data_IF_259454145292
#
_entry.id   IF_259454145292
#
_cell.length_a   1.000
_cell.length_b   1.000
_cell.length_c   1.000
_cell.angle_alpha   90.00
_cell.angle_beta   90.00
_cell.angle_gamma   90.00
#
_symmetry.space_group_name_H-M   'P 1'
#
loop_
_entity.id
_entity.type
_entity.pdbx_description
1 polymer ?
#
# COMPACT_ATOMS: atom_id res chain seq x y z
N UNK A 1 8.96 -3.35 -19.94
CA UNK A 1 9.86 -3.69 -18.37
C UNK A 1 10.29 -2.83 -17.65
N UNK A 2 9.64 -1.68 -17.37
CA UNK A 2 9.84 -0.31 -16.52
C UNK A 2 8.98 -0.32 -15.11
N UNK A 3 8.11 -1.70 -14.70
CA UNK A 3 6.94 -1.72 -13.58
C UNK A 3 7.85 -2.75 -12.67
N UNK A 4 8.76 -3.60 -13.09
CA UNK A 4 8.81 -4.45 -11.97
C UNK A 4 10.06 -4.11 -10.71
N UNK A 5 10.33 -2.80 -11.41
CA UNK A 5 11.97 -2.26 -10.06
C UNK A 5 10.95 -1.43 -9.23
N UNK A 6 10.02 -0.51 -9.81
CA UNK A 6 9.04 0.10 -8.97
C UNK A 6 8.68 0.15 -7.09
N UNK A 7 8.61 -1.03 -7.13
CA UNK A 7 8.09 -1.45 -5.58
C UNK A 7 9.70 -1.11 -5.04
N UNK A 8 10.40 -2.09 -5.04
CA UNK A 8 11.97 -2.53 -4.32
C UNK A 8 12.56 -1.00 -4.25
N UNK A 9 11.95 -0.27 -5.08
CA UNK A 9 12.60 1.78 -5.17
C UNK A 9 11.90 2.10 -4.52
N UNK A 10 10.27 2.20 -4.76
CA UNK A 10 9.57 2.76 -4.04
C UNK A 10 9.54 2.96 -2.40
N UNK A 11 9.10 1.57 -1.78
CA UNK A 11 10.01 1.42 -0.64
C UNK A 11 11.17 1.39 -0.27
N UNK A 12 12.40 1.55 -0.87
CA UNK A 12 13.82 1.80 -0.51
C UNK A 12 13.68 3.32 -0.95
N UNK A 13 12.70 3.65 -2.05
CA UNK A 13 12.92 5.34 -2.12
C UNK A 13 11.87 6.38 -0.15
N UNK A 14 10.85 5.64 -0.03
CA UNK A 14 10.55 5.84 1.16
C UNK A 14 11.69 5.63 2.30
N UNK A 15 12.13 4.66 2.04
CA UNK A 15 13.20 4.32 2.95
C UNK A 15 14.86 5.20 2.53
N UNK A 16 14.91 5.37 1.80
CA UNK A 16 16.18 6.06 1.32
C UNK A 16 15.75 7.39 1.97
N UNK A 17 14.85 8.29 1.46
CA UNK A 17 14.47 9.38 1.83
C UNK A 17 13.96 9.76 3.05
N UNK A 18 13.53 9.11 3.80
CA UNK A 18 13.78 8.80 5.71
C UNK A 18 14.65 9.08 6.06
N UNK A 19 16.04 7.85 5.42
CA UNK A 19 17.55 7.75 5.38
C UNK A 19 18.44 8.52 5.36
N UNK A 20 18.12 9.47 3.92
CA UNK A 20 19.19 10.38 3.57
C UNK A 20 19.21 11.75 4.34
N UNK A 21 18.17 12.22 4.41
CA UNK A 21 18.12 13.72 5.30
C UNK A 21 18.51 13.27 6.47
N UNK A 22 18.64 11.74 7.08
CA UNK A 22 18.85 12.23 8.89
C UNK A 22 20.63 12.16 8.59
N UNK A 23 21.79 12.80 7.82
CA UNK A 23 22.98 12.76 7.72
C UNK A 23 23.31 14.25 7.84
N UNK A 24 22.61 15.12 7.78
CA UNK A 24 23.33 16.41 7.88
C UNK A 24 21.82 17.60 9.08
N UNK A 25 22.36 17.52 9.94
CA UNK A 25 22.12 18.09 11.05
C UNK A 25 20.93 18.37 11.67
N UNK A 26 20.52 18.27 12.64
CA UNK A 26 19.54 18.08 13.88
C UNK A 26 18.55 17.14 14.10
N UNK A 27 18.70 15.46 14.86
CA UNK A 27 17.63 15.43 15.36
C UNK A 27 16.56 16.16 16.23
N UNK A 28 15.30 16.29 15.20
CA UNK A 28 13.59 16.60 15.10
C UNK A 28 13.30 15.59 15.56
N UNK A 29 12.37 15.24 16.38
CA UNK A 29 11.84 14.41 16.87
C UNK A 29 10.36 13.90 16.15
N UNK A 30 10.49 14.50 15.01
CA UNK A 30 9.01 14.70 13.80
C UNK A 30 8.71 13.71 12.54
N UNK A 31 9.77 12.63 12.16
CA UNK A 31 10.07 12.35 10.93
C UNK A 31 9.38 10.91 11.75
N UNK A 32 7.95 11.12 10.50
CA UNK A 32 7.11 9.46 10.03
C UNK A 32 8.22 8.50 10.01
N UNK A 33 9.36 8.07 9.97
CA UNK A 33 10.20 6.77 9.50
C UNK A 33 8.99 5.60 10.41
N UNK A 34 8.07 5.58 9.29
CA UNK A 34 6.25 6.32 9.59
C UNK A 34 5.83 4.91 10.25
N UNK A 35 4.89 5.39 10.87
CA UNK A 35 4.08 3.70 11.73
C UNK A 35 3.27 2.92 10.66
N UNK A 36 3.54 3.20 9.22
CA UNK A 36 3.06 2.66 8.05
C UNK A 36 4.28 1.42 7.96
N UNK A 37 5.53 1.89 7.77
CA UNK A 37 6.66 0.91 7.59
C UNK A 37 6.75 0.01 9.12
N UNK A 38 6.49 0.75 9.79
CA UNK A 38 6.23 -0.61 11.15
C UNK A 38 4.94 -1.19 11.15
N UNK A 39 3.69 -0.74 10.62
CA UNK A 39 3.03 -1.62 10.40
C UNK A 39 3.50 -2.84 9.26
N UNK A 40 3.70 -2.35 7.99
CA UNK A 40 4.40 -3.75 7.12
C UNK A 40 5.42 -4.30 7.53
N UNK A 41 6.49 -3.90 8.04
CA UNK A 41 8.00 -4.99 8.10
C UNK A 41 7.67 -5.68 10.08
N UNK A 42 6.90 -5.10 11.24
CA UNK A 42 6.89 -5.68 12.10
C UNK A 42 5.77 -6.72 12.23
N UNK A 43 4.62 -5.99 11.34
CA UNK A 43 3.10 -6.98 11.35
C UNK A 43 2.85 -7.22 10.15
N UNK A 44 2.54 -6.84 8.88
CA UNK A 44 1.85 -7.54 8.17
C UNK A 44 3.28 -8.43 7.49
N UNK A 45 4.70 -8.28 6.97
CA UNK A 45 5.05 -9.38 6.69
C UNK A 45 5.82 -9.78 7.29
N UNK A 46 5.95 -10.11 8.73
CA UNK A 46 6.38 -10.90 9.41
C UNK A 46 5.66 -12.29 9.60
N UNK A 47 6.64 -13.11 9.74
CA UNK A 47 6.84 -14.62 9.28
C UNK A 47 5.23 -15.31 10.27
N UNK A 48 5.04 -16.18 9.93
CA UNK A 48 4.30 -17.11 10.74
C UNK A 48 4.26 -18.69 11.70
N UNK A 49 5.24 -18.12 12.59
CA UNK A 49 6.39 -18.79 13.42
C UNK A 49 6.60 -17.83 14.54
N UNK A 50 6.00 -18.44 16.35
CA UNK A 50 6.71 -17.79 17.20
C UNK A 50 5.66 -17.97 18.53
N UNK A 51 5.85 -17.46 19.68
CA UNK A 51 5.18 -17.54 20.82
C UNK A 51 4.19 -16.28 20.74
N UNK A 52 4.27 -14.70 20.52
CA UNK A 52 4.20 -13.58 20.27
C UNK A 52 1.88 -13.79 20.00
N UNK A 53 1.74 -12.66 20.07
CA UNK A 53 -0.11 -12.27 20.18
C UNK A 53 -0.70 -12.49 18.71
N UNK A 54 0.23 -11.96 18.08
CA UNK A 54 0.11 -11.89 15.94
C UNK A 54 0.07 -13.11 15.88
N UNK A 55 0.94 -14.40 16.49
CA UNK A 55 0.94 -15.93 15.98
C UNK A 55 -0.77 -16.99 16.76
N UNK A 56 -0.91 -16.42 17.44
CA UNK A 56 -2.32 -17.09 17.63
C UNK A 56 -3.42 -16.81 16.78
N UNK A 57 -3.18 -15.90 16.08
CA UNK A 57 -4.11 -16.02 14.12
C UNK A 57 -3.62 -16.55 13.40
N UNK A 58 -2.00 -17.07 13.48
CA UNK A 58 -1.94 -17.36 12.29
C UNK A 58 -2.33 -18.83 11.91
N UNK A 59 -2.87 -19.45 10.65
CA UNK A 59 -3.96 -20.06 10.83
C UNK A 59 -3.18 -22.02 10.62
N UNK A 60 -3.38 -22.58 11.96
CA UNK A 60 -3.03 -23.84 11.61
C UNK A 60 -3.49 -25.34 10.95
N UNK A 61 -3.97 -24.78 10.01
CA UNK A 61 -5.26 -25.96 9.39
C UNK A 61 -4.30 -25.98 8.04
N UNK A 62 -3.93 -27.43 7.60
CA UNK A 62 -3.99 -27.59 6.19
C UNK A 62 -4.97 -27.27 5.14
N UNK A 63 -5.59 -26.26 5.58
CA UNK A 63 -6.95 -26.03 4.76
C UNK A 63 -6.81 -25.73 2.99
N UNK A 64 -5.37 -25.10 2.97
CA UNK A 64 -4.85 -24.53 1.63
C UNK A 64 -4.55 -25.38 0.93
N UNK A 65 -5.14 -26.31 0.29
CA UNK A 65 -4.95 -27.72 -0.67
C UNK A 65 -5.23 -27.08 -2.16
N UNK A 66 -5.81 -25.73 -2.15
CA UNK A 66 -6.05 -25.68 -3.60
C UNK A 66 -5.18 -24.45 -3.66
N UNK A 67 -4.99 -23.69 -2.86
CA UNK A 67 -3.42 -22.59 -2.96
C UNK A 67 -2.42 -23.31 -3.43
N UNK A 68 -1.71 -22.31 -4.37
CA UNK A 68 -0.36 -22.54 -5.34
C UNK A 68 0.95 -22.27 -3.89
N UNK A 69 1.44 -23.47 -3.90
CA UNK A 69 2.52 -23.53 -2.66
C UNK A 69 3.60 -22.11 -2.89
N UNK A 70 3.79 -21.20 -4.06
CA UNK A 70 4.50 -20.17 -4.05
C UNK A 70 3.31 -18.78 -3.61
N UNK A 71 2.47 -19.21 -3.16
CA UNK A 71 1.08 -18.46 -2.61
C UNK A 71 1.36 -18.60 -1.12
N UNK A 72 1.32 -19.74 -0.75
CA UNK A 72 0.82 -19.66 0.23
C UNK A 72 1.39 -19.47 1.99
N UNK A 73 2.64 -19.03 2.05
CA UNK A 73 3.02 -17.93 2.59
C UNK A 73 2.27 -16.61 3.18
N UNK A 74 2.16 -15.89 1.41
CA UNK A 74 1.48 -14.69 1.55
C UNK A 74 -0.13 -14.86 2.16
N UNK A 75 -0.86 -15.84 1.34
CA UNK A 75 -2.01 -16.67 2.08
C UNK A 75 -2.02 -15.95 3.37
N UNK A 76 -1.43 -17.08 4.25
CA UNK A 76 -1.15 -17.09 5.80
C UNK A 76 -1.13 -15.68 6.31
N UNK A 77 -0.09 -15.31 5.87
CA UNK A 77 -0.09 -13.62 6.37
C UNK A 77 -0.87 -12.79 6.18
N UNK A 78 -2.03 -13.10 5.29
CA UNK A 78 -3.04 -12.64 4.50
C UNK A 78 -4.23 -12.60 5.86
N UNK A 79 -3.92 -13.87 6.20
CA UNK A 79 -5.52 -14.71 7.22
C UNK A 79 -5.04 -13.96 7.90
N UNK A 80 -3.92 -14.28 8.60
CA UNK A 80 -3.90 -13.47 10.46
C UNK A 80 -3.87 -12.04 10.32
N UNK A 81 -3.36 -11.41 9.27
CA UNK A 81 -3.69 -9.79 9.50
C UNK A 81 -4.89 -9.36 9.18
N UNK A 82 -5.80 -10.11 8.34
CA UNK A 82 -7.27 -9.52 8.22
C UNK A 82 -7.97 -10.39 9.48
N UNK A 83 -7.42 -11.06 10.10
CA UNK A 83 -8.14 -11.55 11.68
C UNK A 83 -8.17 -10.89 12.20
N UNK A 84 -6.40 -10.28 12.52
CA UNK A 84 -6.13 -9.55 13.78
C UNK A 84 -6.63 -7.80 13.96
N UNK A 85 -7.01 -7.37 12.81
CA UNK A 85 -7.51 -5.72 12.15
C UNK A 85 -8.90 -6.14 12.49
N UNK A 86 -9.56 -7.65 12.48
CA UNK A 86 -11.02 -7.17 12.42
C UNK A 86 -11.51 -7.88 14.03
N UNK A 87 -10.55 -8.22 15.01
CA UNK A 87 -10.24 -8.36 16.13
C UNK A 87 -10.29 -7.01 17.17
N UNK A 88 -11.78 -6.65 17.59
CA UNK A 88 -11.73 -5.60 18.33
C UNK A 88 -10.66 -5.27 19.39
N UNK A 89 -10.62 -6.79 19.91
CA UNK A 89 -10.04 -7.17 21.52
C UNK A 89 -8.39 -7.09 21.22
N UNK A 90 -8.31 -6.96 19.91
CA UNK A 90 -6.84 -7.59 19.79
C UNK A 90 -6.06 -5.81 19.97
N UNK A 91 -4.93 -6.48 20.84
CA UNK A 91 -3.94 -4.94 21.32
C UNK A 91 -2.85 -4.96 20.16
N UNK A 92 -2.80 -5.72 19.25
CA UNK A 92 -1.40 -6.06 17.98
C UNK A 92 -1.39 -5.06 17.68
N UNK A 93 -2.14 -4.12 17.05
CA UNK A 93 -2.04 -2.72 16.31
C UNK A 93 -1.68 -1.19 18.07
N UNK A 94 -2.20 -1.64 19.03
CA UNK A 94 -2.25 -0.02 20.06
C UNK A 94 -0.89 0.69 20.16
N UNK A 95 0.24 -0.22 20.06
CA UNK A 95 1.77 0.34 20.07
C UNK A 95 1.99 1.29 18.58
N UNK A 96 1.19 0.79 17.24
CA UNK A 96 1.41 1.47 16.22
C UNK A 96 0.35 3.34 16.41
N UNK A 97 1.07 4.22 16.56
CA UNK A 97 0.22 5.89 16.49
C UNK A 97 -0.44 5.62 15.06
N UNK A 98 -1.23 4.32 14.77
CA UNK A 98 -2.21 4.47 12.95
C UNK A 98 -3.65 4.67 13.37
N UNK A 99 -3.99 5.84 12.54
CA UNK A 99 -5.74 5.53 12.64
C UNK A 99 -6.30 4.36 12.30
N UNK A 100 -7.09 3.38 12.88
CA UNK A 100 -7.44 1.97 13.04
C UNK A 100 -8.73 2.21 11.95
N UNK A 101 -9.05 3.40 11.12
CA UNK A 101 -10.14 2.75 10.22
C UNK A 101 -9.56 2.77 8.61
N UNK A 102 -8.06 3.33 9.14
CA UNK A 102 -6.93 2.75 7.54
C UNK A 102 -6.53 1.86 7.58
N UNK A 103 -6.79 0.76 8.63
CA UNK A 103 -5.94 -0.40 8.80
C UNK A 103 -6.33 -1.16 7.22
N UNK A 104 -7.62 -1.09 7.11
CA UNK A 104 -7.95 -2.25 5.32
C UNK A 104 -7.11 -1.72 4.53
N UNK A 105 -7.44 -0.34 4.34
CA UNK A 105 -6.45 0.17 3.71
C UNK A 105 -4.66 0.22 3.15
N UNK A 106 -4.43 -0.01 4.44
CA UNK A 106 -3.25 -0.74 4.55
C UNK A 106 -2.94 -1.94 4.24
N UNK A 107 -3.66 -2.81 4.77
CA UNK A 107 -3.39 -4.41 4.46
C UNK A 107 -4.11 -4.78 3.10
N UNK A 108 -4.70 -3.64 2.42
CA UNK A 108 -5.16 -3.59 0.87
C UNK A 108 -3.99 -3.64 0.15
N UNK A 109 -3.60 -2.46 0.12
CA UNK A 109 -1.92 -2.15 -0.14
C UNK A 109 -1.25 -2.88 -0.08
N UNK A 110 -0.58 -3.20 0.91
CA UNK A 110 0.87 -4.52 0.91
C UNK A 110 0.19 -5.95 0.42
N UNK A 111 -1.10 -6.36 0.26
CA UNK A 111 -1.33 -7.51 -0.11
C UNK A 111 -1.38 -7.27 -1.40
N UNK A 112 -2.04 -6.16 -2.68
CA UNK A 112 -1.49 -6.28 -3.95
C UNK A 112 -0.37 -5.74 -4.49
N UNK A 113 0.60 -5.04 -3.35
CA UNK A 113 1.59 -5.08 -4.17
C UNK A 113 2.30 -6.38 -4.05
N UNK A 114 2.16 -7.30 -2.75
CA UNK A 114 2.66 -8.78 -2.99
C UNK A 114 2.13 -9.63 -3.89
N UNK A 115 1.34 -9.20 -4.58
CA UNK A 115 0.38 -10.13 -5.54
C UNK A 115 1.09 -9.63 -6.65
N UNK A 116 1.64 -7.97 -7.00
CA UNK A 116 2.23 -7.91 -8.39
C UNK A 116 3.66 -8.20 -7.96
N UNK A 117 4.60 -8.54 -6.92
CA UNK A 117 5.82 -8.40 -6.62
C UNK A 117 6.01 -10.02 -7.04
N UNK A 118 5.32 -10.88 -6.63
CA UNK A 118 5.13 -12.39 -6.73
C UNK A 118 5.12 -12.67 -8.59
N UNK A 119 4.66 -11.55 -9.19
CA UNK A 119 4.14 -11.61 -10.72
C UNK A 119 3.24 -13.00 -10.46
N UNK A 120 2.51 -12.49 -9.99
CA UNK A 120 0.67 -13.55 -9.34
C UNK A 120 0.04 -13.96 -11.40
N UNK A 121 -0.53 -14.46 -11.75
CA UNK A 121 -1.00 -14.69 -12.38
C UNK A 121 -2.73 -14.46 -12.22
N UNK A 122 -3.69 -14.32 -13.27
CA UNK A 122 -5.19 -14.21 -12.98
C UNK A 122 -5.34 -15.13 -12.74
N UNK A 123 -5.22 -16.74 -12.89
CA UNK A 123 -5.45 -17.98 -12.26
C UNK A 123 -5.34 -18.16 -11.08
N UNK A 124 -4.05 -17.43 -10.58
CA UNK A 124 -3.91 -18.08 -9.04
C UNK A 124 -3.86 -17.00 -8.39
N UNK A 125 -4.58 -15.62 -9.06
CA UNK A 125 -5.15 -14.59 -8.58
C UNK A 125 -6.71 -14.82 -8.09
N UNK A 126 -7.18 -15.32 -9.14
CA UNK A 126 -8.75 -16.28 -8.77
C UNK A 126 -8.80 -16.98 -7.93
N UNK A 127 -7.78 -18.05 -7.62
CA UNK A 127 -7.85 -19.60 -6.52
C UNK A 127 -7.35 -18.40 -5.47
N UNK A 128 -6.62 -17.54 -4.91
CA UNK A 128 -6.26 -17.44 -3.99
C UNK A 128 -7.83 -16.51 -2.91
N UNK A 129 -8.23 -15.72 -4.26
CA UNK A 129 -9.90 -14.80 -3.55
C UNK A 129 -11.07 -15.56 -3.50
N UNK A 130 -11.34 -16.75 -4.25
CA UNK A 130 -11.88 -17.97 -4.27
C UNK A 130 -11.87 -18.82 -2.66
N UNK A 131 -10.44 -18.63 -2.54
CA UNK A 131 -10.57 -19.90 -1.48
C UNK A 131 -10.51 -18.96 0.08
N UNK A 132 -10.24 -17.72 -0.20
CA UNK A 132 -10.77 -16.52 0.91
C UNK A 132 -11.72 -16.26 1.12
N UNK A 133 -12.89 -16.48 -0.03
CA UNK A 133 -14.45 -15.82 -0.02
C UNK A 133 -15.22 -17.06 0.91
N UNK A 134 -14.47 -18.61 0.52
CA UNK A 134 -15.24 -19.68 0.61
C UNK A 134 -14.85 -19.59 2.77
N UNK A 135 -13.58 -19.42 2.97
CA UNK A 135 -12.98 -19.29 4.52
C UNK A 135 -13.60 -18.10 5.35
N UNK A 136 -13.97 -17.64 4.74
CA UNK A 136 -14.03 -15.99 5.14
C UNK A 136 -15.33 -15.80 6.55
N UNK A 137 -15.90 -16.24 6.17
CA UNK A 137 -16.95 -16.58 7.26
C UNK A 137 -16.93 -17.50 8.71
N UNK A 138 -15.98 -18.64 8.20
CA UNK A 138 -15.67 -19.41 9.11
C UNK A 138 -14.21 -18.30 10.24
N UNK A 139 -13.10 -18.02 9.35
CA UNK A 139 -11.95 -17.88 9.88
C UNK A 139 -11.59 -16.01 10.28
N UNK A 140 -13.30 -15.69 9.73
CA UNK A 140 -13.34 -13.89 9.85
C UNK A 140 -14.80 -13.42 10.05
N UNK A 141 -15.48 -13.91 10.78
CA UNK A 141 -17.26 -13.41 10.81
C UNK A 141 -17.43 -11.85 10.69
N UNK A 142 -16.64 -11.29 11.86
CA UNK A 142 -16.80 -10.29 12.00
C UNK A 142 -15.65 -9.38 10.76
N UNK A 143 -15.07 -10.06 9.80
CA UNK A 143 -14.28 -9.14 9.02
C UNK A 143 -14.91 -7.92 8.08
N UNK A 144 -14.55 -6.54 8.01
CA UNK A 144 -15.09 -5.26 7.51
C UNK A 144 -14.00 -5.20 6.53
N UNK A 145 -13.32 -5.57 6.35
CA UNK A 145 -12.70 -5.37 5.19
C UNK A 145 -12.75 -6.61 3.90
N UNK A 146 -13.54 -5.66 2.50
CA UNK A 146 -13.68 -6.80 1.33
C UNK A 146 -12.90 -6.52 0.44
N UNK A 147 -12.57 -7.21 -0.29
CA UNK A 147 -11.71 -6.96 -1.59
C UNK A 147 -12.66 -7.74 -2.42
N UNK A 148 -13.23 -6.36 -3.02
CA UNK A 148 -14.19 -6.60 -4.48
C UNK A 148 -13.55 -6.50 -5.81
N UNK A 149 -12.01 -6.49 -5.64
CA UNK A 149 -10.98 -6.61 -7.19
C UNK A 149 -11.31 -7.71 -7.76
N UNK A 150 -11.59 -8.77 -9.05
CA UNK A 150 -11.41 -9.75 -9.48
C UNK A 150 -10.74 -9.72 -10.90
N UNK A 151 -9.63 -9.00 -11.02
CA UNK A 151 -8.53 -8.68 -11.85
C UNK A 151 -7.48 -8.28 -11.71
N UNK A 152 -6.27 -9.08 -11.77
CA UNK A 152 -5.03 -8.48 -11.24
C UNK A 152 -4.40 -6.66 -12.31
N UNK A 153 -4.89 -6.84 -13.05
CA UNK A 153 -5.11 -5.72 -13.87
C UNK A 153 -5.86 -4.54 -13.77
N UNK A 154 -6.77 -4.26 -12.62
CA UNK A 154 -7.60 -3.72 -12.18
C UNK A 154 -6.59 -3.34 -10.52
N UNK A 155 -5.63 -4.01 -9.96
CA UNK A 155 -4.77 -4.29 -9.01
C UNK A 155 -3.73 -2.99 -9.58
N UNK A 156 -2.78 -3.21 -10.32
CA UNK A 156 -1.94 -2.46 -11.18
C UNK A 156 -2.28 -1.27 -11.45
N UNK A 157 -4.06 -0.66 -11.57
CA UNK A 157 -4.46 0.82 -11.32
C UNK A 157 -4.67 1.25 -10.26
N UNK A 158 -5.44 0.20 -9.21
CA UNK A 158 -5.60 1.10 -7.50
C UNK A 158 -4.40 1.12 -7.24
N UNK A 159 -3.13 0.28 -7.36
CA UNK A 159 -1.91 0.41 -6.69
C UNK A 159 -1.26 1.87 -7.00
N UNK A 160 -1.57 2.35 -8.12
CA UNK A 160 -1.05 4.08 -8.00
C UNK A 160 -2.06 4.44 -7.38
N UNK A 161 -3.35 4.94 -7.18
CA UNK A 161 -4.03 5.70 -6.63
C UNK A 161 -3.64 5.36 -4.87
N UNK A 162 -3.49 3.80 -4.34
CA UNK A 162 -2.64 4.04 -2.80
C UNK A 162 -1.81 4.27 -2.88
N UNK A 163 -0.65 4.04 -4.22
CA UNK A 163 0.76 5.03 -3.79
C UNK A 163 0.94 6.05 -3.65
N UNK A 164 -0.39 7.30 -4.39
CA UNK A 164 -0.47 8.78 -3.93
C UNK A 164 -0.84 8.72 -2.85
N UNK A 165 -2.35 8.06 -2.08
CA UNK A 165 -2.73 8.24 -0.45
C UNK A 165 -1.71 7.96 0.09
N UNK A 166 -1.11 6.52 0.43
CA UNK A 166 0.17 6.70 1.27
C UNK A 166 1.01 7.71 1.02
N UNK A 167 1.42 8.24 0.01
CA UNK A 167 2.57 9.49 -0.05
C UNK A 167 1.48 10.45 0.48
N UNK A 168 0.32 10.53 0.45
CA UNK A 168 -0.20 12.03 1.19
C UNK A 168 -0.49 11.82 2.67
N UNK A 169 -1.09 10.60 3.04
CA UNK A 169 -1.11 10.01 4.63
C UNK A 169 0.35 10.31 5.11
N UNK A 170 1.56 10.13 4.79
CA UNK A 170 2.73 9.53 5.47
C UNK A 170 3.32 11.36 5.58
N UNK A 171 2.81 12.46 5.41
CA UNK A 171 3.32 13.64 5.68
C UNK A 171 2.04 14.67 6.37
N UNK A 172 2.47 15.69 7.26
CA UNK A 172 1.58 16.00 7.94
C UNK A 172 1.60 17.86 6.90
N UNK A 173 2.77 18.28 6.83
CA UNK A 173 2.68 19.79 5.93
C UNK A 173 3.06 19.09 4.81
N UNK A 174 1.97 19.44 3.48
CA UNK A 174 1.85 19.06 2.44
C UNK A 174 2.77 20.30 1.67
N UNK A 175 2.79 21.59 1.91
CA UNK A 175 4.02 22.41 0.93
C UNK A 175 5.01 21.93 1.37
N UNK A 176 5.45 21.68 2.51
CA UNK A 176 7.18 21.09 2.27
C UNK A 176 7.31 20.13 1.35
N UNK A 177 6.58 18.85 1.24
CA UNK A 177 6.88 17.68 0.81
C UNK A 177 6.57 18.12 -1.11
N UNK A 178 5.71 18.81 -0.85
CA UNK A 178 5.24 19.23 -2.66
C UNK A 178 6.95 20.27 -3.18
N UNK A 179 7.55 20.74 -2.49
CA UNK A 179 8.97 21.85 -2.49
C UNK A 179 9.90 20.41 -2.71
N UNK A 180 9.67 19.65 -1.98
CA UNK A 180 11.15 18.44 -1.93
C UNK A 180 10.64 17.48 -2.98
N UNK A 181 9.38 17.30 -3.80
CA UNK A 181 8.96 16.22 -4.52
C UNK A 181 9.52 16.54 -5.29
N UNK A 182 9.33 17.92 -6.10
CA UNK A 182 8.62 18.56 -7.19
C UNK A 182 10.77 19.09 -8.04
N UNK A 183 11.30 18.04 -7.22
CA UNK A 183 13.37 18.09 -7.67
C UNK A 183 13.42 16.51 -7.95
N UNK A 184 12.27 15.34 -7.83
CA UNK A 184 13.01 14.44 -7.41
C UNK A 184 12.44 13.45 -8.67
N UNK A 185 12.86 12.23 -9.43
CA UNK A 185 13.15 11.01 -10.46
C UNK A 185 11.48 10.81 -10.54
N UNK A 186 11.00 10.53 -9.57
CA UNK A 186 9.21 10.31 -9.15
C UNK A 186 8.67 10.93 -8.71
N UNK A 187 8.63 12.17 -9.11
CA UNK A 187 7.63 13.67 -9.45
C UNK A 187 6.48 13.47 -10.22
N UNK A 188 6.92 13.05 -11.57
CA UNK A 188 6.29 12.66 -12.58
C UNK A 188 4.95 11.72 -11.91
N UNK A 189 5.59 10.22 -11.28
CA UNK A 189 4.76 8.79 -10.96
C UNK A 189 3.66 9.80 -9.84
N UNK A 190 3.93 10.56 -9.01
CA UNK A 190 3.05 11.12 -7.98
C UNK A 190 2.14 12.10 -8.77
N UNK A 191 2.35 12.69 -9.44
CA UNK A 191 1.79 14.12 -10.34
C UNK A 191 0.62 12.66 -11.38
N UNK A 192 1.37 11.53 -11.85
CA UNK A 192 0.49 11.15 -12.75
C UNK A 192 -0.45 10.11 -11.97
N UNK A 193 -0.20 9.93 -11.21
CA UNK A 193 -0.96 8.90 -9.85
C UNK A 193 -2.19 10.33 -9.08
N UNK A 194 -1.76 11.39 -8.79
CA UNK A 194 -2.74 12.15 -8.56
C UNK A 194 -3.84 12.76 -9.56
N UNK A 195 -3.46 12.09 -10.69
CA UNK A 195 -4.32 12.55 -12.26
C UNK A 195 -5.58 11.32 -12.13
N UNK A 196 -4.91 10.05 -11.85
CA UNK A 196 -5.45 9.26 -11.75
C UNK A 196 -6.54 8.97 -10.92
N UNK A 197 -6.46 9.40 -9.51
CA UNK A 197 -7.26 9.93 -8.22
C UNK A 197 -8.17 10.66 -8.82
N UNK A 198 -7.86 11.55 -9.36
CA UNK A 198 -9.30 12.66 -9.94
C UNK A 198 -10.05 11.97 -10.88
N UNK A 199 -9.37 11.50 -11.87
CA UNK A 199 -9.98 10.59 -12.78
C UNK A 199 -10.73 9.67 -12.42
N UNK A 200 -11.17 8.70 -10.82
CA UNK A 200 -11.41 7.83 -10.32
C UNK A 200 -12.48 8.64 -10.13
N UNK A 201 -12.29 9.77 -8.95
CA UNK A 201 -13.35 10.48 -8.65
C UNK A 201 -14.44 10.65 -9.39
N UNK A 202 -14.41 10.94 -10.53
CA UNK A 202 -15.64 11.92 -11.50
C UNK A 202 -15.68 10.73 -11.94
N UNK A 203 -15.02 9.14 -12.03
CA UNK A 203 -15.81 8.26 -13.26
C UNK A 203 -16.19 7.43 -12.29
N UNK A 204 -16.03 7.58 -10.68
CA UNK A 204 -17.09 6.50 -9.60
C UNK A 204 -17.69 7.25 -9.13
N UNK A 205 -17.99 8.64 -9.57
CA UNK A 205 -19.12 9.51 -9.12
C UNK A 205 -20.42 8.75 -9.95
N UNK A 206 -20.28 8.95 -11.65
CA UNK A 206 -20.72 8.30 -12.55
C UNK A 206 -21.53 7.05 -12.70
N UNK A 207 -20.30 5.98 -12.30
CA UNK A 207 -20.59 4.75 -12.11
C UNK A 207 -20.20 3.84 -11.18
N UNK A 208 -21.09 4.49 -9.94
CA UNK A 208 -20.90 3.59 -8.65
C UNK A 208 -20.54 2.20 -8.76
N UNK A 209 -21.11 1.34 -9.75
CA UNK A 209 -21.10 -0.10 -9.92
C UNK A 209 -19.88 -0.63 -10.05
N UNK A 210 -19.39 -0.37 -10.98
CA UNK A 210 -17.59 -1.00 -10.79
C UNK A 210 -16.97 -1.26 -10.03
N UNK A 211 -16.27 -2.44 -9.83
CA UNK A 211 -16.19 -2.90 -8.33
C UNK A 211 -14.64 -2.47 -7.79
N UNK A 212 -14.17 -1.72 -9.46
CA UNK A 212 -12.62 -0.81 -8.57
C UNK A 212 -13.45 0.37 -8.15
N UNK A 213 -14.39 1.54 -8.83
CA UNK A 213 -15.40 2.14 -7.93
C UNK A 213 -15.88 1.81 -6.13
N UNK A 214 -16.60 0.24 -6.17
CA UNK A 214 -16.89 0.01 -4.58
C UNK A 214 -14.90 0.34 -3.99
N UNK A 215 -14.19 -0.43 -4.46
CA UNK A 215 -12.96 -0.45 -3.84
C UNK A 215 -12.84 1.19 -3.69
N UNK A 216 -12.69 2.26 -4.46
CA UNK A 216 -11.93 3.79 -4.39
C UNK A 216 -12.80 4.05 -3.45
N UNK A 217 -14.52 4.47 -3.17
CA UNK A 217 -15.25 4.80 -2.64
C UNK A 217 -15.78 4.66 -1.64
N UNK A 218 -15.15 3.38 -1.21
CA UNK A 218 -15.35 2.82 0.19
C UNK A 218 -14.07 2.73 0.93
N UNK A 219 -12.80 2.93 0.32
CA UNK A 219 -11.38 2.84 0.93
C UNK A 219 -10.63 3.97 0.56
N UNK A 220 -10.64 4.78 -0.13
CA UNK A 220 -9.58 5.64 -0.56
C UNK A 220 -10.59 7.38 0.14
N UNK A 221 -11.11 7.44 -1.08
CA UNK A 221 -12.03 8.94 -1.01
C UNK A 221 -12.19 9.45 0.28
N UNK A 222 -12.99 8.35 1.12
CA UNK A 222 -13.49 9.03 2.44
C UNK A 222 -12.23 9.87 3.17
N UNK A 223 -11.28 8.68 2.70
CA UNK A 223 -9.87 9.25 4.00
C UNK A 223 -8.81 9.76 3.27
N UNK A 224 -8.92 10.22 2.01
CA UNK A 224 -8.34 11.27 1.29
C UNK A 224 -8.73 12.34 0.82
N UNK A 225 -8.12 13.78 1.86
CA UNK A 225 -8.86 14.57 1.42
C UNK A 225 -7.04 15.58 0.98
N UNK A 226 -7.60 15.96 -0.05
CA UNK A 226 -6.94 16.78 -1.10
C UNK A 226 -6.86 18.57 -0.87
N UNK A 227 -6.47 19.19 -0.83
CA UNK A 227 -6.16 20.42 -0.52
C UNK A 227 -6.17 21.12 -1.98
N UNK A 228 -7.52 22.09 -2.29
CA UNK A 228 -7.33 22.94 -3.88
C UNK A 228 -6.06 23.06 -4.31
N UNK A 229 -5.13 23.55 -3.41
CA UNK A 229 -3.99 24.10 -3.46
C UNK A 229 -2.55 22.87 -3.68
N UNK A 230 -2.98 21.59 -3.52
CA UNK A 230 -2.33 21.01 -3.27
C UNK A 230 -1.35 20.58 -4.80
N UNK A 231 -0.60 21.21 -5.75
CA UNK A 231 -0.09 21.32 -7.06
C UNK A 231 0.89 21.01 -7.20
N UNK A 232 1.77 19.89 -7.78
CA UNK A 232 2.81 18.81 -7.24
C UNK A 232 3.60 19.78 -9.03
N UNK A 233 4.57 20.54 -9.11
CA UNK A 233 4.94 21.49 -10.69
C UNK A 233 6.74 20.61 -10.47
N UNK A 234 6.59 19.40 -11.23
CA UNK A 234 7.83 18.99 -11.70
C UNK A 234 8.88 19.64 -12.40
N UNK A 235 9.89 20.01 -11.57
CA UNK A 235 11.19 20.47 -12.01
C UNK A 235 11.62 19.07 -13.36
N UNK A 236 11.94 20.10 -14.64
CA UNK A 236 12.93 19.07 -15.69
C UNK A 236 14.13 18.59 -15.16
N UNK A 237 14.89 17.36 -15.04
CA UNK A 237 16.00 17.01 -14.74
C UNK A 237 16.80 17.92 -15.66
N UNK A 238 17.93 18.62 -14.85
CA UNK A 238 19.04 19.28 -15.40
C UNK A 238 19.79 18.62 -15.60
N UNK A 239 19.80 17.80 -17.06
CA UNK A 239 21.06 17.24 -17.72
C UNK A 239 21.98 18.15 -16.99
N UNK A 240 23.06 17.25 -16.58
CA UNK A 240 24.38 18.04 -16.41
C UNK A 240 25.10 18.11 -17.04
N UNK A 241 25.67 19.83 -17.21
CA UNK A 241 25.90 20.68 -18.28
C UNK A 241 27.67 19.99 -18.71
N UNK A 242 27.72 19.19 -18.41
CA UNK A 242 29.15 18.27 -18.39
C UNK A 242 29.45 17.56 -19.28
N UNK A 243 28.36 17.45 -20.39
CA UNK A 243 28.52 16.90 -21.68
C UNK A 243 29.31 17.73 -22.62
N UNK A 244 30.13 18.83 -21.89
CA UNK A 244 31.03 19.71 -22.40
C UNK A 244 32.65 19.33 -22.83
N UNK A 245 32.53 17.59 -23.30
CA UNK A 245 33.62 16.84 -23.68
C UNK A 245 33.76 17.00 -25.02
N UNK A 246 34.54 17.40 -26.08
CA UNK A 246 35.07 17.59 -27.17
C UNK A 246 34.72 16.31 -27.95
N UNK A 247 34.48 16.84 -29.88
CA UNK A 247 35.47 17.47 -30.19
C UNK A 247 34.49 17.43 -31.81
#
# INVERSE_FOLDING_TARGET
MILDNFFSEFINLIYKFIYKENTKEQCNDDLQISNINSLYVLYFDNVCYGLDVAYLHCPSDNSYGSIPSSLTDLYKKFVRNITLISDESSEAFNYIKIDKSKLCIYLKYWLYDQLIKRKVNQENFTIFFNHWNEQKTNKCPECKCEFPIEKISEIEQIKKIHDFFLFLDSYKDKEEIINVISNKEYCKYIDASKSLYYLYQMKCEKDNNLLLCKEFNKYIFPHLKIDDNFNIICKKEVSDPDDWHGI
#
